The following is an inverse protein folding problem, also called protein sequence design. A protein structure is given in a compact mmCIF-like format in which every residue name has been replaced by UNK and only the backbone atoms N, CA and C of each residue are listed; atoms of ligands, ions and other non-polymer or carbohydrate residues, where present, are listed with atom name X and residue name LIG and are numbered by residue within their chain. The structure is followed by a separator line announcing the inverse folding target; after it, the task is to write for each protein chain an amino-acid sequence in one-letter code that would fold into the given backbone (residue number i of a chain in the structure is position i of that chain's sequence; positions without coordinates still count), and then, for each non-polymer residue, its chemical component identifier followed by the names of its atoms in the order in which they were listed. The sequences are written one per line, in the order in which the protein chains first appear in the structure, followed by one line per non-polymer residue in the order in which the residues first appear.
data_IF_405199840005
#
_entry.id   IF_405199840005
#
_cell.length_a   1.000
_cell.length_b   1.000
_cell.length_c   1.000
_cell.angle_alpha   90.00
_cell.angle_beta   90.00
_cell.angle_gamma   90.00
#
_symmetry.space_group_name_H-M   'P 1'
#
loop_
_entity.id
_entity.type
_entity.pdbx_description
1 polymer ?
#
# COMPACT_ATOMS: atom_id res chain seq x y z
N UNK A 1 4.45 29.67 35.12
CA UNK A 1 5.92 29.68 35.07
C UNK A 1 6.04 31.29 35.95
N UNK A 2 5.56 32.89 34.99
CA UNK A 2 6.53 33.57 34.76
C UNK A 2 5.29 34.04 36.16
N UNK A 3 3.99 33.75 36.47
CA UNK A 3 2.82 33.75 37.22
C UNK A 3 3.66 33.73 38.68
N UNK A 4 4.06 32.65 38.74
CA UNK A 4 4.87 31.86 39.88
C UNK A 4 6.48 32.71 40.28
N UNK A 5 7.13 33.38 39.45
CA UNK A 5 8.04 34.06 39.20
C UNK A 5 7.73 35.18 39.98
N UNK A 6 6.75 35.46 39.67
CA UNK A 6 6.06 37.21 40.55
C UNK A 6 5.27 36.85 41.65
N UNK A 7 4.68 35.88 41.73
CA UNK A 7 4.30 35.54 43.14
C UNK A 7 5.88 35.62 44.16
N UNK A 8 6.73 34.80 43.61
CA UNK A 8 7.87 34.59 44.74
C UNK A 8 8.95 35.53 44.52
N UNK A 9 9.11 36.57 44.21
CA UNK A 9 9.68 37.94 43.60
C UNK A 9 9.00 39.23 43.98
N UNK A 10 7.61 39.11 44.84
CA UNK A 10 6.99 39.92 45.13
C UNK A 10 6.42 40.01 46.70
N UNK A 11 6.62 38.62 47.27
CA UNK A 11 6.21 38.04 48.65
C UNK A 11 7.85 37.69 49.45
N UNK A 12 8.46 39.07 49.90
CA UNK A 12 9.48 38.88 50.58
C UNK A 12 9.20 38.01 52.40
N UNK A 13 9.76 37.61 52.93
CA UNK A 13 9.24 37.06 54.23
C UNK A 13 9.02 38.05 55.26
N UNK A 14 9.46 39.79 54.62
CA UNK A 14 8.41 40.76 55.24
C UNK A 14 7.18 40.78 55.22
N UNK A 15 6.63 40.92 54.15
CA UNK A 15 5.45 41.01 53.08
C UNK A 15 4.38 39.90 53.44
N UNK A 16 5.08 38.63 53.48
CA UNK A 16 4.40 37.77 54.21
C UNK A 16 3.57 37.81 55.74
N UNK A 17 4.99 38.74 56.06
CA UNK A 17 4.34 38.90 57.61
C UNK A 17 3.49 40.22 58.05
N UNK A 18 3.06 40.97 56.85
CA UNK A 18 2.75 42.04 56.94
C UNK A 18 1.13 41.74 55.96
N UNK A 19 0.84 39.98 55.57
CA UNK A 19 0.30 39.62 54.81
C UNK A 19 -0.75 38.68 56.57
N UNK A 20 -0.03 38.19 56.72
CA UNK A 20 -0.62 37.16 58.07
C UNK A 20 -1.32 37.68 58.83
N UNK A 21 -2.47 36.88 59.42
CA UNK A 21 -3.02 37.16 60.53
C UNK A 21 -2.44 37.01 61.97
N UNK A 22 -1.59 36.24 61.76
CA UNK A 22 -0.60 35.95 63.19
C UNK A 22 0.45 36.65 63.34
N UNK A 23 0.25 37.55 62.87
CA UNK A 23 1.89 38.94 63.55
C UNK A 23 1.39 39.43 64.82
N UNK A 24 1.99 39.39 65.44
CA UNK A 24 2.20 40.03 66.83
C UNK A 24 1.61 41.78 66.94
N UNK A 25 0.92 42.01 68.22
CA UNK A 25 0.03 42.72 68.54
C UNK A 25 0.66 44.20 68.05
N UNK A 26 2.02 44.15 67.50
CA UNK A 26 2.63 45.57 66.93
C UNK A 26 2.54 45.61 65.44
N UNK A 27 2.41 44.60 64.97
CA UNK A 27 2.72 44.05 63.40
C UNK A 27 1.54 44.31 63.11
N UNK A 28 0.86 45.13 62.14
CA UNK A 28 -0.66 45.43 61.66
C UNK A 28 -0.24 45.02 60.02
N UNK A 29 -0.19 43.41 59.89
CA UNK A 29 -0.22 43.08 58.67
C UNK A 29 -1.77 43.47 57.97
N UNK A 30 -1.90 43.38 56.73
CA UNK A 30 -2.66 44.08 55.86
C UNK A 30 -3.34 43.05 55.79
N UNK A 31 -3.61 42.14 55.76
CA UNK A 31 -4.84 41.29 56.35
C UNK A 31 -5.19 40.89 57.55
N UNK A 32 -4.61 41.24 58.28
CA UNK A 32 -4.90 41.93 59.87
C UNK A 32 -6.00 42.90 59.67
N UNK A 33 -5.68 44.01 59.33
CA UNK A 33 -6.25 45.28 58.94
C UNK A 33 -7.33 44.87 57.98
N UNK A 34 -7.08 44.19 56.69
CA UNK A 34 -8.70 44.04 56.20
C UNK A 34 -9.49 43.50 56.69
N UNK A 35 -9.08 42.11 57.39
CA UNK A 35 -10.30 41.44 58.23
C UNK A 35 -10.90 42.46 59.53
N UNK A 36 -10.04 43.15 60.37
CA UNK A 36 -10.73 44.37 61.09
C UNK A 36 -10.95 45.29 60.33
N UNK A 37 -11.15 45.68 58.95
CA UNK A 37 -11.71 46.42 58.21
C UNK A 37 -13.02 45.69 57.87
N UNK A 38 -13.48 44.72 57.64
CA UNK A 38 -14.07 43.69 57.12
C UNK A 38 -15.62 43.33 58.75
N UNK A 39 -14.54 43.42 59.92
CA UNK A 39 -15.09 43.31 60.77
C UNK A 39 -16.21 44.19 61.55
N UNK A 40 -15.43 45.50 61.39
CA UNK A 40 -15.91 46.71 61.55
C UNK A 40 -17.36 47.16 60.64
N UNK A 41 -16.85 46.41 59.13
CA UNK A 41 -17.90 46.75 58.17
C UNK A 41 -19.47 46.01 58.64
N UNK A 42 -19.19 44.48 59.69
CA UNK A 42 -20.15 43.71 59.82
C UNK A 42 -20.84 43.88 61.08
N UNK A 43 -19.84 44.99 61.86
CA UNK A 43 -20.58 45.53 62.97
C UNK A 43 -21.36 46.75 62.80
N UNK A 44 -21.23 47.76 61.69
CA UNK A 44 -21.33 48.58 61.57
C UNK A 44 -23.03 48.17 61.01
N UNK A 45 -22.97 46.91 60.22
CA UNK A 45 -24.00 46.52 59.47
C UNK A 45 -25.19 46.14 60.19
N UNK A 46 -24.45 45.47 61.29
CA UNK A 46 -25.39 44.73 62.25
C UNK A 46 -26.00 45.73 63.16
N UNK A 47 -25.65 46.92 63.51
CA UNK A 47 -25.92 47.78 64.11
C UNK A 47 -26.79 49.18 63.65
N UNK A 48 -26.66 48.64 62.00
CA UNK A 48 -27.52 49.74 61.09
C UNK A 48 -29.21 49.75 60.76
N UNK A 49 -29.75 50.34 60.66
CA UNK A 49 -31.72 50.78 60.46
C UNK A 49 -31.99 49.53 59.88
N UNK A 50 -33.02 49.00 59.79
CA UNK A 50 -34.10 47.90 58.88
C UNK A 50 -33.51 47.88 57.97
N UNK A 51 -33.96 49.32 57.01
CA UNK A 51 -34.05 49.75 55.63
C UNK A 51 -32.37 49.81 55.17
N UNK A 52 -31.32 50.16 55.92
CA UNK A 52 -30.46 49.82 55.48
C UNK A 52 -29.56 48.24 55.46
N UNK A 53 -29.81 47.79 56.10
CA UNK A 53 -29.75 45.81 56.16
C UNK A 53 -30.61 45.30 54.97
N UNK A 54 -32.10 46.08 54.88
CA UNK A 54 -32.42 45.98 53.32
C UNK A 54 -31.74 46.11 52.31
N UNK A 55 -31.00 47.48 52.22
CA UNK A 55 -30.64 47.45 51.06
C UNK A 55 -28.98 47.17 50.97
N UNK A 56 -28.30 46.64 51.90
CA UNK A 56 -27.09 45.80 51.95
C UNK A 56 -27.65 44.27 51.19
N UNK A 57 -28.52 44.06 51.82
CA UNK A 57 -29.19 42.47 51.53
C UNK A 57 -28.96 42.88 50.09
N UNK A 58 -30.19 43.43 49.39
CA UNK A 58 -30.19 44.21 48.03
C UNK A 58 -28.69 44.29 46.92
N UNK A 59 -27.67 44.91 47.67
CA UNK A 59 -26.64 45.13 46.90
C UNK A 59 -25.89 43.56 46.69
N UNK A 60 -25.98 42.97 47.71
CA UNK A 60 -25.53 41.71 47.76
C UNK A 60 -26.03 40.79 46.47
N UNK A 61 -27.13 40.58 46.99
CA UNK A 61 -28.30 39.25 45.94
C UNK A 61 -27.96 39.70 44.38
N UNK A 62 -28.24 41.33 44.43
CA UNK A 62 -27.41 42.01 42.73
C UNK A 62 -26.19 40.96 42.05
N UNK A 63 -25.31 41.49 43.33
CA UNK A 63 -23.92 40.81 42.89
C UNK A 63 -23.77 39.58 42.73
N UNK A 64 -24.38 38.63 43.18
CA UNK A 64 -24.45 37.21 43.19
C UNK A 64 -25.25 37.02 42.04
N UNK A 65 -26.62 37.88 41.90
CA UNK A 65 -27.11 37.85 40.04
C UNK A 65 -26.39 37.54 39.77
N UNK A 66 -25.41 38.98 39.49
CA UNK A 66 -24.54 39.51 38.18
C UNK A 66 -23.29 38.34 38.09
N UNK A 67 -22.61 37.47 38.81
CA UNK A 67 -22.13 36.75 38.89
C UNK A 67 -22.56 35.16 38.28
N UNK A 68 -23.84 35.00 38.77
CA UNK A 68 -25.09 33.63 38.13
C UNK A 68 -24.96 33.98 36.47
N UNK A 69 -25.74 35.45 36.48
CA UNK A 69 -25.65 35.85 34.76
C UNK A 69 -24.45 35.50 34.10
N UNK A 70 -23.24 36.27 34.51
CA UNK A 70 -22.58 36.11 33.91
C UNK A 70 -21.37 34.73 33.40
N UNK A 71 -21.94 33.65 34.63
CA UNK A 71 -21.91 32.21 34.15
C UNK A 71 -22.74 31.37 33.14
N UNK A 72 -24.38 31.78 33.25
CA UNK A 72 -24.86 31.36 32.66
C UNK A 72 -24.49 31.99 30.33
N UNK A 73 -24.45 32.78 31.10
CA UNK A 73 -24.01 33.86 29.38
C UNK A 73 -22.60 34.01 29.12
N UNK A 74 -21.44 33.49 29.64
CA UNK A 74 -19.82 32.97 29.30
C UNK A 74 -19.68 33.69 28.28
N UNK A 75 -18.60 32.64 27.96
CA UNK A 75 -17.88 33.41 26.78
C UNK A 75 -17.96 32.05 25.66
N UNK A 76 -17.67 32.41 24.51
CA UNK A 76 -17.89 31.46 23.26
C UNK A 76 -16.70 30.50 23.43
N UNK A 77 -15.71 30.38 24.41
CA UNK A 77 -14.44 29.59 24.84
C UNK A 77 -14.81 28.51 25.89
N UNK A 78 -16.12 28.86 26.79
CA UNK A 78 -16.88 28.28 27.72
C UNK A 78 -17.70 27.49 27.30
N UNK A 79 -17.57 26.10 27.88
CA UNK A 79 -18.40 25.17 27.84
C UNK A 79 -19.60 25.18 28.51
N UNK A 80 -20.66 24.62 28.31
CA UNK A 80 -22.34 24.64 29.11
C UNK A 80 -22.68 25.93 29.26
N UNK A 81 -22.64 27.16 28.36
CA UNK A 81 -23.06 28.58 28.39
C UNK A 81 -24.01 29.21 27.49
N UNK A 82 -24.64 29.78 27.45
CA UNK A 82 -25.56 30.43 26.75
C UNK A 82 -24.39 30.93 25.06
N UNK A 83 -23.40 31.93 25.37
CA UNK A 83 -22.69 32.05 24.20
C UNK A 83 -22.26 31.30 23.14
N UNK A 84 -21.41 30.27 24.10
CA UNK A 84 -21.03 29.07 23.48
C UNK A 84 -22.37 27.99 22.67
N UNK A 85 -23.36 27.56 23.03
CA UNK A 85 -24.59 27.15 22.34
C UNK A 85 -25.03 27.88 21.25
N UNK A 86 -24.97 29.15 21.67
CA UNK A 86 -25.13 29.97 20.14
C UNK A 86 -24.52 30.08 19.45
N UNK A 87 -22.94 30.02 19.39
CA UNK A 87 -21.35 29.79 18.23
C UNK A 87 -21.65 28.53 17.87
N UNK A 88 -22.03 27.29 18.46
CA UNK A 88 -21.96 26.21 18.05
C UNK A 88 -23.28 26.08 16.95
N UNK A 89 -24.83 26.36 17.49
CA UNK A 89 -25.82 26.42 16.57
C UNK A 89 -26.17 27.21 14.84
N UNK A 90 -24.93 27.93 14.93
CA UNK A 90 -24.31 29.42 14.27
C UNK A 90 -23.55 28.71 13.20
N UNK A 91 -22.38 27.58 13.56
CA UNK A 91 -21.74 26.81 13.16
C UNK A 91 -22.51 25.71 12.22
N UNK A 92 -23.19 24.90 13.15
CA UNK A 92 -24.14 23.90 12.55
C UNK A 92 -24.72 24.58 11.49
N UNK A 93 -25.84 25.52 11.76
CA UNK A 93 -26.84 25.92 10.80
C UNK A 93 -26.01 26.53 9.46
N UNK A 94 -24.98 27.18 9.44
CA UNK A 94 -24.87 27.94 8.34
C UNK A 94 -22.98 27.40 8.27
N UNK A 95 -22.15 26.60 8.58
CA UNK A 95 -20.90 26.66 8.57
C UNK A 95 -20.78 25.20 8.08
N UNK A 96 -21.05 24.56 8.94
CA UNK A 96 -20.82 22.45 9.23
C UNK A 96 -20.71 22.27 7.80
N UNK A 97 -21.75 22.27 6.93
CA UNK A 97 -22.26 21.73 6.10
C UNK A 97 -21.36 21.99 4.74
N UNK A 98 -21.10 23.08 4.21
CA UNK A 98 -20.02 24.15 3.53
C UNK A 98 -18.14 23.16 4.32
N UNK A 99 -18.27 23.46 5.53
CA UNK A 99 -16.57 22.77 5.65
C UNK A 99 -16.52 21.17 6.07
N UNK A 100 -17.53 20.57 5.78
CA UNK A 100 -17.61 19.16 6.09
C UNK A 100 -17.13 18.94 4.00
N UNK A 101 -18.10 19.65 3.34
CA UNK A 101 -17.98 19.29 1.79
C UNK A 101 -16.41 19.49 1.38
N UNK A 102 -15.98 21.14 1.73
CA UNK A 102 -14.40 20.94 1.72
C UNK A 102 -13.12 20.12 2.10
N UNK A 103 -13.82 19.63 3.21
CA UNK A 103 -12.86 18.76 4.19
C UNK A 103 -12.55 17.30 3.23
N UNK A 104 -13.96 16.97 2.59
CA UNK A 104 -13.93 15.43 1.51
C UNK A 104 -14.05 15.97 0.58
N UNK A 105 -13.81 17.13 -0.70
CA UNK A 105 -13.12 17.61 -1.92
C UNK A 105 -11.31 17.65 -1.39
N UNK A 106 -11.01 18.32 -0.26
CA UNK A 106 -9.46 17.95 0.30
C UNK A 106 -9.15 16.29 0.33
N UNK A 107 -10.00 15.81 0.97
CA UNK A 107 -9.32 14.13 0.84
C UNK A 107 -9.79 13.39 -0.18
N UNK A 108 -10.32 13.72 -1.13
CA UNK A 108 -10.59 12.97 -2.71
C UNK A 108 -9.12 13.79 -3.39
N UNK A 109 -8.94 15.39 -3.20
CA UNK A 109 -7.83 15.42 -4.46
C UNK A 109 -6.04 14.56 -3.45
N UNK A 110 -6.17 14.62 -2.24
CA UNK A 110 -5.39 13.45 -1.21
C UNK A 110 -5.05 12.20 -1.97
N UNK A 111 -6.24 11.81 -2.26
CA UNK A 111 -6.71 10.15 -2.90
C UNK A 111 -6.18 10.26 -4.19
N UNK A 112 -6.56 11.26 -5.14
CA UNK A 112 -5.97 11.08 -6.50
C UNK A 112 -4.31 11.82 -6.66
N UNK A 113 -3.96 12.50 -5.43
CA UNK A 113 -2.54 12.86 -5.38
C UNK A 113 -1.53 11.48 -5.18
N UNK A 114 -2.40 10.25 -4.26
CA UNK A 114 -1.20 9.51 -3.35
C UNK A 114 -1.60 8.08 -4.95
N UNK A 115 -2.93 8.15 -6.40
CA UNK A 115 -2.82 7.34 -6.66
C UNK A 115 -2.16 7.57 -7.89
N UNK A 116 -2.02 8.95 -8.28
CA UNK A 116 -1.23 9.08 -9.63
C UNK A 116 0.33 8.75 -9.02
N UNK A 117 0.84 9.21 -7.93
CA UNK A 117 2.10 8.56 -7.43
C UNK A 117 2.13 7.07 -7.28
N UNK A 118 1.05 6.36 -7.24
CA UNK A 118 0.96 4.66 -7.34
C UNK A 118 1.04 4.26 -9.14
N UNK A 119 0.46 5.21 -10.10
CA UNK A 119 0.42 5.22 -11.44
C UNK A 119 1.65 4.94 -11.62
N UNK A 120 2.74 6.22 -11.24
CA UNK A 120 4.05 6.56 -11.73
C UNK A 120 4.97 5.05 -11.30
N UNK A 121 4.68 4.14 -10.53
CA UNK A 121 5.81 3.30 -10.13
C UNK A 121 4.87 2.15 -11.55
N UNK A 122 3.97 2.01 -12.06
CA UNK A 122 3.93 1.29 -13.01
C UNK A 122 4.68 1.91 -14.60
N UNK A 123 4.64 3.34 -14.25
CA UNK A 123 5.46 4.02 -15.74
C UNK A 123 7.00 3.98 -15.59
N UNK A 124 7.54 3.86 -14.26
CA UNK A 124 8.92 3.67 -13.99
C UNK A 124 9.33 2.60 -14.48
N UNK A 125 8.17 0.87 -14.39
CA UNK A 125 8.49 0.13 -14.48
C UNK A 125 8.38 -0.35 -16.08
N UNK A 126 7.40 0.51 -16.79
CA UNK A 126 7.66 0.14 -18.38
C UNK A 126 8.67 0.95 -18.85
N UNK A 127 8.59 1.99 -18.35
CA UNK A 127 10.48 2.49 -18.49
C UNK A 127 11.53 1.29 -18.45
N UNK A 128 11.87 1.11 -17.36
CA UNK A 128 12.78 0.05 -17.20
C UNK A 128 12.57 -1.16 -18.35
N UNK A 129 11.77 -1.84 -18.75
CA UNK A 129 11.39 -2.98 -19.69
C UNK A 129 11.19 -3.01 -20.91
N UNK A 130 11.09 -1.40 -21.01
CA UNK A 130 11.18 -1.16 -22.73
C UNK A 130 12.41 -1.61 -23.45
N UNK A 131 13.31 -1.34 -23.08
CA UNK A 131 14.34 -1.80 -23.55
C UNK A 131 14.88 -3.63 -23.74
N UNK A 132 14.38 -4.24 -22.94
CA UNK A 132 14.11 -5.73 -22.65
C UNK A 132 13.78 -6.08 -23.69
N UNK A 133 12.49 -5.74 -23.77
CA UNK A 133 11.16 -5.78 -24.94
C UNK A 133 11.79 -5.75 -26.31
N UNK A 134 12.46 -4.46 -26.75
CA UNK A 134 13.24 -4.20 -27.67
C UNK A 134 14.58 -5.32 -28.21
N UNK A 135 14.64 -5.85 -27.09
CA UNK A 135 16.05 -6.49 -27.14
C UNK A 135 15.36 -8.11 -27.38
N UNK A 136 14.24 -8.17 -26.49
CA UNK A 136 13.69 -9.32 -27.06
C UNK A 136 13.49 -9.46 -28.69
N UNK A 137 12.40 -8.93 -28.76
CA UNK A 137 11.49 -8.58 -30.50
C UNK A 137 13.55 -8.64 -31.30
N UNK A 138 14.09 -8.14 -31.53
CA UNK A 138 15.30 -8.37 -32.31
C UNK A 138 16.08 -10.06 -31.72
N UNK A 139 16.30 -10.29 -30.80
CA UNK A 139 15.87 -11.80 -30.21
C UNK A 139 15.08 -13.05 -31.34
N UNK A 140 13.87 -12.97 -30.89
CA UNK A 140 12.56 -13.51 -31.67
C UNK A 140 12.48 -13.35 -33.02
N UNK A 141 12.75 -11.99 -33.61
CA UNK A 141 12.76 -11.69 -35.14
C UNK A 141 11.45 -11.75 -35.14
N UNK A 142 11.28 -11.85 -36.51
CA UNK A 142 9.76 -12.24 -37.17
C UNK A 142 8.22 -13.07 -36.56
N UNK A 143 8.99 -13.86 -35.20
CA UNK A 143 7.94 -15.06 -34.96
C UNK A 143 6.90 -14.37 -34.21
N UNK A 144 5.59 -14.75 -35.24
CA UNK A 144 4.36 -14.26 -35.05
C UNK A 144 4.10 -13.99 -33.10
N UNK A 145 4.77 -14.42 -32.75
CA UNK A 145 4.62 -14.68 -30.82
C UNK A 145 5.38 -13.68 -30.22
N UNK A 146 4.46 -12.51 -29.71
CA UNK A 146 5.60 -11.02 -28.58
C UNK A 146 5.20 -11.56 -27.21
N UNK A 147 6.78 -11.38 -26.84
CA UNK A 147 6.90 -11.69 -25.60
C UNK A 147 6.55 -9.80 -24.97
N UNK A 148 5.53 -9.82 -24.30
CA UNK A 148 5.00 -8.43 -23.63
C UNK A 148 5.53 -8.40 -21.81
N UNK A 149 5.95 -7.41 -21.71
CA UNK A 149 5.88 -6.98 -20.09
C UNK A 149 4.66 -6.13 -19.68
N UNK A 150 3.85 -6.72 -18.87
CA UNK A 150 2.76 -6.06 -18.57
C UNK A 150 2.97 -5.94 -17.00
N UNK A 151 3.02 -4.17 -16.63
CA UNK A 151 2.78 -4.08 -15.34
C UNK A 151 1.08 -3.34 -15.14
N UNK A 152 0.18 -3.41 -14.37
CA UNK A 152 -1.20 -2.86 -14.05
C UNK A 152 -1.17 -2.90 -12.47
N UNK A 153 -1.98 -2.04 -12.34
CA UNK A 153 -2.99 -1.46 -10.68
C UNK A 153 -3.50 -2.69 -10.67
N UNK A 154 -3.44 -3.57 -9.03
CA UNK A 154 -4.44 -4.74 -8.81
C UNK A 154 -4.62 -4.22 -7.87
N UNK A 155 -5.73 -5.03 -7.08
CA UNK A 155 -5.99 -5.31 -5.54
C UNK A 155 -4.85 -6.12 -4.89
N UNK A 156 -3.62 -5.86 -4.25
CA UNK A 156 -2.49 -6.80 -3.64
C UNK A 156 -2.94 -7.15 -2.07
N UNK A 157 -4.12 -6.84 -1.52
CA UNK A 157 -4.40 -7.11 -0.09
C UNK A 157 -5.65 -8.42 -0.61
N UNK A 158 -5.24 -9.78 -0.69
CA UNK A 158 -6.43 -10.57 -0.20
C UNK A 158 -7.10 -11.13 0.86
N UNK A 159 -6.78 -10.11 1.74
CA UNK A 159 -7.26 -10.36 2.90
C UNK A 159 -8.55 -8.45 3.57
N UNK A 160 -8.68 -7.97 1.82
CA UNK A 160 -9.10 -6.97 2.48
C UNK A 160 -10.66 -6.70 2.51
N UNK A 161 -11.32 -7.14 1.57
CA UNK A 161 -12.65 -7.99 2.75
C UNK A 161 -12.71 -8.36 4.33
N UNK A 162 -12.13 -9.15 4.23
CA UNK A 162 -12.31 -9.19 6.18
C UNK A 162 -11.46 -7.53 6.98
N UNK A 163 -10.82 -7.20 6.52
CA UNK A 163 -10.37 -6.09 7.36
C UNK A 163 -10.87 -5.19 7.18
N UNK A 164 -11.96 -4.79 5.91
CA UNK A 164 -12.64 -3.77 5.94
C UNK A 164 -14.67 -4.47 6.80
N UNK A 165 -14.67 -5.36 6.76
CA UNK A 165 -15.64 -6.00 7.77
C UNK A 165 -15.14 -6.34 9.22
N UNK A 166 -14.00 -6.54 9.70
CA UNK A 166 -13.73 -6.46 11.20
C UNK A 166 -13.64 -5.14 11.72
N UNK A 167 -13.60 -4.17 10.77
CA UNK A 167 -13.61 -2.40 11.11
C UNK A 167 -14.93 -2.04 11.65
N UNK A 168 -16.00 -2.98 10.91
CA UNK A 168 -17.50 -2.84 10.82
C UNK A 168 -18.26 -3.47 11.92
N UNK A 169 -18.81 -2.70 13.13
CA UNK A 169 -19.44 -4.00 13.65
C UNK A 169 -21.02 -3.80 13.27
N UNK A 170 -20.89 -5.68 13.14
CA UNK A 170 -22.03 -6.39 12.35
C UNK A 170 -23.48 -6.47 13.10
N UNK A 171 -23.55 -5.77 14.45
CA UNK A 171 -24.81 -5.91 14.94
C UNK A 171 -25.27 -4.79 14.35
N UNK A 172 -24.95 -3.16 14.14
CA UNK A 172 -25.72 -2.35 13.42
C UNK A 172 -25.60 -2.01 11.83
N UNK A 173 -24.73 -2.90 11.31
CA UNK A 173 -24.46 -2.87 9.92
C UNK A 173 -25.49 -2.94 9.19
N UNK A 174 -26.50 -2.14 8.54
CA UNK A 174 -27.83 -2.25 7.91
C UNK A 174 -27.36 -2.71 6.77
N UNK A 175 -27.06 -2.38 5.51
CA UNK A 175 -26.57 -3.05 4.13
C UNK A 175 -25.30 -3.84 5.28
N UNK A 176 -24.32 -4.15 5.44
CA UNK A 176 -23.29 -5.52 6.13
C UNK A 176 -23.62 -6.20 6.98
N UNK A 177 -24.94 -6.30 6.77
CA UNK A 177 -25.62 -7.32 8.10
C UNK A 177 -25.31 -8.41 8.13
N UNK A 178 -24.60 -9.47 8.57
CA UNK A 178 -24.75 -10.87 8.03
C UNK A 178 -23.19 -11.30 7.48
N UNK A 179 -22.26 -11.73 7.78
CA UNK A 179 -20.82 -11.79 7.18
C UNK A 179 -20.41 -12.55 5.62
N UNK A 180 -21.54 -13.49 5.61
CA UNK A 180 -21.92 -13.77 4.04
C UNK A 180 -22.40 -13.09 3.04
N UNK A 181 -23.35 -12.21 3.31
CA UNK A 181 -23.92 -10.99 2.41
C UNK A 181 -23.25 -10.17 2.26
N UNK A 182 -22.32 -9.37 3.28
CA UNK A 182 -21.45 -8.76 3.25
C UNK A 182 -20.35 -8.41 2.75
N UNK A 183 -19.69 -10.22 3.02
CA UNK A 183 -18.45 -10.37 2.36
C UNK A 183 -19.02 -10.80 0.60
N UNK A 184 -20.29 -10.94 0.22
CA UNK A 184 -20.88 -10.99 -1.36
C UNK A 184 -20.85 -9.70 -1.36
N UNK A 185 -21.42 -8.88 -0.89
CA UNK A 185 -21.23 -7.12 -1.73
C UNK A 185 -19.86 -6.66 -1.43
N UNK A 186 -19.28 -6.93 -1.33
CA UNK A 186 -18.02 -6.53 -1.20
C UNK A 186 -16.88 -7.19 -2.29
N UNK A 187 -17.10 -8.28 -2.17
CA UNK A 187 -16.89 -9.18 -3.82
C UNK A 187 -17.16 -8.52 -4.79
N UNK A 188 -18.31 -8.43 -4.66
CA UNK A 188 -19.03 -7.76 -6.01
C UNK A 188 -18.31 -6.52 -6.63
N UNK A 189 -18.58 -5.51 -5.65
CA UNK A 189 -17.66 -4.29 -5.43
C UNK A 189 -16.47 -4.01 -6.41
N UNK A 190 -15.22 -5.05 -5.66
CA UNK A 190 -14.15 -5.34 -6.20
C UNK A 190 -13.76 -5.68 -7.38
N UNK A 191 -14.96 -6.68 -7.93
CA UNK A 191 -14.74 -7.23 -9.46
C UNK A 191 -15.31 -6.09 -10.20
N UNK A 192 -15.95 -5.30 -9.80
CA UNK A 192 -16.80 -4.20 -10.61
C UNK A 192 -15.64 -2.78 -10.76
N UNK A 193 -14.45 -3.57 -10.20
CA UNK A 193 -13.87 -2.00 -10.01
C UNK A 193 -12.40 -2.01 -10.93
N UNK A 194 -12.19 -1.31 -11.59
CA UNK A 194 -10.69 -1.29 -12.41
C UNK A 194 -10.09 -0.71 -11.60
N UNK A 195 -8.88 -1.24 -11.30
CA UNK A 195 -8.01 -0.45 -10.10
C UNK A 195 -6.46 0.38 -10.81
N UNK A 196 -6.82 -0.11 -12.56
CA UNK A 196 -6.38 1.05 -13.45
C UNK A 196 -6.84 2.14 -13.41
N UNK A 197 -7.75 2.70 -13.11
CA UNK A 197 -9.03 3.61 -12.99
C UNK A 197 -9.06 4.50 -11.68
N UNK A 198 -8.49 5.75 -11.60
CA UNK A 198 -8.10 6.11 -10.35
C UNK A 198 -10.10 6.84 -9.78
N UNK A 199 -11.06 7.06 -10.97
CA UNK A 199 -12.49 7.08 -10.71
C UNK A 199 -13.07 6.01 -10.01
N UNK A 200 -12.85 5.04 -10.52
CA UNK A 200 -13.20 3.68 -10.49
C UNK A 200 -13.00 3.01 -9.09
N UNK A 201 -11.66 3.57 -8.88
CA UNK A 201 -11.01 3.01 -7.02
C UNK A 201 -11.76 4.45 -6.02
N UNK A 202 -11.92 5.31 -6.04
CA UNK A 202 -12.80 6.36 -5.33
C UNK A 202 -14.02 5.94 -5.27
N UNK A 203 -14.81 5.49 -6.09
CA UNK A 203 -16.00 5.29 -6.34
C UNK A 203 -16.16 3.64 -5.50
N UNK A 204 -15.54 2.83 -5.72
CA UNK A 204 -15.30 1.51 -4.51
C UNK A 204 -14.80 2.15 -3.22
N UNK A 205 -14.76 3.27 -2.65
CA UNK A 205 -14.16 3.66 -1.50
C UNK A 205 -15.25 4.33 -1.43
N UNK A 206 -15.92 5.43 -2.22
CA UNK A 206 -17.06 5.80 -1.23
C UNK A 206 -18.63 4.75 -1.66
N UNK A 207 -18.48 3.70 -2.33
CA UNK A 207 -19.51 3.21 -2.03
C UNK A 207 -19.79 1.97 -0.85
N UNK A 208 -18.26 1.89 -0.26
CA UNK A 208 -18.08 1.14 1.01
C UNK A 208 -18.48 2.36 2.21
N UNK A 209 -18.49 3.80 1.88
CA UNK A 209 -18.57 4.34 2.76
C UNK A 209 -20.08 4.85 3.07
N UNK A 210 -20.81 5.12 2.16
CA UNK A 210 -22.29 5.49 2.27
C UNK A 210 -22.80 4.12 2.23
N UNK A 211 -22.56 3.07 1.76
CA UNK A 211 -23.11 1.70 2.42
C UNK A 211 -22.52 1.65 4.47
N UNK A 212 -22.12 2.28 4.43
CA UNK A 212 -21.78 2.47 6.69
C UNK A 212 -22.48 3.93 7.15
N UNK A 213 -22.67 4.55 6.28
CA UNK A 213 -23.59 6.07 6.67
C UNK A 213 -24.66 5.98 6.29
N UNK A 214 -25.58 4.72 4.93
CA UNK A 214 -27.20 4.48 5.23
C UNK A 214 -27.86 4.51 6.59
N UNK A 215 -27.74 4.14 7.72
CA UNK A 215 -28.05 4.15 8.94
C UNK A 215 -27.87 5.09 9.52
N UNK A 216 -28.01 6.59 9.62
CA UNK A 216 -27.92 7.65 10.46
C UNK A 216 -27.82 7.83 12.02
N UNK A 217 -28.80 6.98 12.36
CA UNK A 217 -29.38 6.77 14.09
C UNK A 217 -27.96 6.19 14.82
N UNK A 218 -27.12 5.29 13.85
CA UNK A 218 -26.64 4.68 14.42
C UNK A 218 -24.76 4.35 14.04
N UNK A 219 -24.30 5.61 13.20
CA UNK A 219 -23.04 5.55 12.52
C UNK A 219 -22.08 5.52 13.22
N UNK A 220 -21.78 6.51 14.32
CA UNK A 220 -20.81 6.33 15.34
C UNK A 220 -20.49 4.93 16.26
N UNK A 221 -21.21 3.99 16.08
CA UNK A 221 -21.09 2.79 16.55
C UNK A 221 -20.85 1.74 16.02
N UNK A 222 -21.05 2.25 14.91
CA UNK A 222 -20.90 1.05 13.47
C UNK A 222 -19.72 0.85 13.30
N UNK A 223 -18.60 1.74 13.25
CA UNK A 223 -17.33 1.69 12.87
C UNK A 223 -16.42 1.78 14.16
N UNK A 224 -15.65 0.69 14.37
CA UNK A 224 -14.70 0.26 15.81
C UNK A 224 -13.57 1.33 15.80
N UNK A 225 -12.87 1.96 14.87
CA UNK A 225 -11.68 2.48 14.41
C UNK A 225 -11.88 3.72 13.62
N UNK A 226 -12.48 4.73 13.12
CA UNK A 226 -12.70 5.32 12.81
C UNK A 226 -11.53 5.57 11.72
N UNK A 227 -10.46 6.17 12.63
CA UNK A 227 -9.09 6.94 11.93
C UNK A 227 -8.37 5.36 11.15
N UNK A 228 -8.13 4.36 11.76
CA UNK A 228 -7.84 3.35 10.97
C UNK A 228 -8.46 2.90 9.62
N UNK A 229 -9.87 2.78 10.16
CA UNK A 229 -10.84 2.37 8.79
C UNK A 229 -10.82 3.28 7.36
N UNK A 230 -10.77 4.47 7.95
CA UNK A 230 -10.63 5.49 6.79
C UNK A 230 -9.02 5.87 6.06
N UNK A 231 -8.04 5.87 7.22
CA UNK A 231 -6.58 5.23 6.79
C UNK A 231 -6.63 4.32 5.84
N UNK A 232 -7.08 3.48 6.12
CA UNK A 232 -6.87 2.19 5.07
C UNK A 232 -7.83 2.03 3.98
N UNK A 233 -8.93 3.02 3.78
CA UNK A 233 -9.94 2.82 2.63
C UNK A 233 -9.12 3.78 1.83
N UNK A 234 -8.65 5.39 2.12
CA UNK A 234 -7.98 6.09 1.55
C UNK A 234 -6.34 6.38 1.40
N UNK A 235 -5.61 5.35 2.27
CA UNK A 235 -4.33 5.09 1.80
C UNK A 235 -4.06 4.27 0.56
N UNK A 236 -4.74 3.44 0.41
CA UNK A 236 -4.46 2.39 -1.18
C UNK A 236 -3.19 1.50 -0.52
N UNK A 237 -3.50 1.15 0.35
CA UNK A 237 -1.96 0.24 0.93
C UNK A 237 -2.61 -0.93 0.65
N UNK A 238 -4.50 -1.20 0.01
CA UNK A 238 -4.75 -2.45 -0.63
C UNK A 238 -4.65 -3.04 -1.92
N UNK A 239 -4.13 -1.52 -2.84
CA UNK A 239 -3.58 -1.18 -4.44
C UNK A 239 -2.13 -1.29 -4.26
N UNK A 240 -1.74 -2.49 -5.00
CA UNK A 240 -0.54 -2.51 -5.95
C UNK A 240 -0.41 -2.80 -6.94
N UNK A 241 1.36 -2.57 -7.50
CA UNK A 241 1.63 -3.04 -9.07
C UNK A 241 1.84 -4.21 -8.85
N UNK A 242 0.78 -4.79 -10.27
CA UNK A 242 1.23 -6.56 -10.80
C UNK A 242 1.57 -6.45 -12.19
N UNK A 243 2.63 -7.33 -12.00
CA UNK A 243 3.64 -7.89 -13.18
C UNK A 243 3.45 -9.06 -13.58
N UNK A 244 3.10 -9.39 -15.12
CA UNK A 244 2.77 -10.17 -16.03
C UNK A 244 3.46 -10.22 -16.59
N UNK A 245 4.17 -11.64 -16.96
CA UNK A 245 4.69 -11.80 -18.33
C UNK A 245 3.68 -12.29 -19.48
N UNK A 246 3.50 -11.94 -20.69
CA UNK A 246 2.41 -12.62 -21.74
C UNK A 246 3.69 -13.11 -22.73
N UNK A 247 3.07 -14.00 -23.24
CA UNK A 247 3.28 -14.67 -24.40
C UNK A 247 2.06 -14.80 -25.56
N UNK A 248 2.16 -14.12 -26.62
CA UNK A 248 0.71 -13.88 -27.13
C UNK A 248 -0.28 -13.68 -27.10
N UNK A 249 -0.55 -12.62 -25.82
CA UNK A 249 -1.29 -12.15 -25.34
C UNK A 249 -1.85 -12.75 -24.46
N UNK A 250 -1.37 -14.49 -24.02
CA UNK A 250 -1.63 -15.17 -23.12
C UNK A 250 -0.57 -14.63 -21.98
N UNK A 251 -1.11 -15.18 -20.48
CA UNK A 251 -0.05 -15.35 -19.45
C UNK A 251 0.72 -16.10 -18.81
N UNK A 252 1.74 -16.15 -18.52
CA UNK A 252 2.57 -17.22 -18.17
C UNK A 252 2.03 -18.49 -17.57
N UNK A 253 0.97 -18.00 -16.68
CA UNK A 253 0.61 -19.19 -15.94
C UNK A 253 -0.50 -20.56 -17.08
N UNK A 254 -1.24 -19.74 -18.18
CA UNK A 254 -1.91 -20.36 -18.98
C UNK A 254 -1.17 -21.11 -20.19
N UNK A 255 0.32 -20.84 -20.27
CA UNK A 255 1.90 -21.41 -21.26
C UNK A 255 1.69 -23.07 -20.59
N UNK A 256 2.02 -23.63 -21.73
CA UNK A 256 2.54 -25.16 -21.16
C UNK A 256 3.99 -25.28 -20.56
N UNK A 257 3.91 -25.95 -20.01
CA UNK A 257 5.49 -25.89 -19.42
C UNK A 257 6.85 -25.77 -19.94
N UNK A 258 6.87 -26.46 -21.15
CA UNK A 258 7.79 -25.83 -22.17
C UNK A 258 7.74 -24.58 -22.95
N UNK A 259 6.80 -24.22 -23.00
CA UNK A 259 6.44 -22.52 -23.74
C UNK A 259 7.03 -21.69 -22.54
N UNK A 260 6.33 -21.55 -21.16
CA UNK A 260 6.88 -21.13 -19.92
C UNK A 260 8.48 -21.10 -20.20
N UNK A 261 9.07 -22.44 -20.36
CA UNK A 261 10.96 -22.73 -20.07
C UNK A 261 11.73 -21.58 -21.58
N UNK A 262 10.76 -21.54 -22.27
CA UNK A 262 10.91 -20.54 -23.67
C UNK A 262 11.12 -19.27 -23.15
N UNK A 263 10.38 -19.37 -22.65
CA UNK A 263 9.78 -17.79 -22.13
C UNK A 263 10.82 -17.05 -21.56
N UNK A 264 10.57 -17.97 -19.97
CA UNK A 264 11.84 -17.44 -18.57
C UNK A 264 12.97 -17.52 -19.50
N UNK A 265 13.70 -18.28 -20.96
CA UNK A 265 14.94 -18.53 -21.11
C UNK A 265 15.35 -17.29 -21.99
N UNK A 266 14.35 -17.15 -23.12
CA UNK A 266 14.26 -15.83 -23.85
C UNK A 266 14.36 -14.11 -22.98
N UNK A 267 13.82 -14.02 -21.75
CA UNK A 267 13.68 -13.20 -20.82
C UNK A 267 14.85 -13.20 -20.10
N UNK A 268 15.58 -13.82 -19.90
CA UNK A 268 17.00 -14.14 -19.02
C UNK A 268 18.04 -13.54 -20.04
N UNK A 269 17.66 -14.19 -21.50
CA UNK A 269 18.89 -13.78 -22.16
C UNK A 269 18.77 -12.09 -22.61
N UNK A 270 17.53 -11.76 -22.78
CA UNK A 270 17.03 -10.50 -22.93
C UNK A 270 17.74 -9.27 -21.40
N UNK A 271 17.57 -9.95 -20.43
CA UNK A 271 17.68 -9.38 -19.29
C UNK A 271 18.85 -9.27 -19.47
N UNK A 272 20.30 -10.17 -19.35
CA UNK A 272 21.44 -10.40 -19.06
C UNK A 272 22.40 -9.83 -20.06
N UNK A 273 22.32 -8.63 -20.14
CA UNK A 273 23.69 -7.30 -20.88
C UNK A 273 25.18 -8.07 -20.77
N UNK A 274 25.55 -9.10 -19.96
CA UNK A 274 26.98 -9.15 -19.75
C UNK A 274 27.22 -10.69 -20.46
N UNK A 275 28.36 -10.27 -20.51
CA UNK A 275 29.09 -11.28 -21.62
C UNK A 275 29.71 -12.50 -20.61
N UNK A 276 28.78 -12.86 -19.59
CA UNK A 276 29.04 -13.67 -18.45
C UNK A 276 28.73 -15.46 -19.61
N UNK A 277 29.55 -16.21 -19.73
CA UNK A 277 28.98 -17.43 -20.04
C UNK A 277 27.90 -18.02 -19.87
N UNK A 278 26.97 -18.94 -20.16
CA UNK A 278 25.78 -19.07 -19.88
C UNK A 278 25.77 -20.84 -19.76
N UNK A 279 25.14 -21.83 -19.10
CA UNK A 279 25.20 -22.66 -19.12
C UNK A 279 23.49 -23.49 -19.24
N UNK A 280 22.60 -23.90 -20.33
CA UNK A 280 21.47 -25.04 -20.31
C UNK A 280 21.60 -25.72 -20.23
N UNK A 281 20.86 -26.50 -19.28
CA UNK A 281 20.54 -27.87 -19.47
C UNK A 281 19.77 -28.18 -19.72
N UNK A 282 19.46 -29.25 -21.00
CA UNK A 282 18.23 -29.42 -21.36
C UNK A 282 16.91 -28.75 -21.89
N UNK A 283 17.17 -27.15 -22.53
CA UNK A 283 16.46 -26.29 -22.81
C UNK A 283 14.89 -26.89 -23.66
N UNK A 284 15.38 -27.82 -23.85
CA UNK A 284 14.25 -28.91 -24.79
C UNK A 284 13.67 -29.33 -24.43
N UNK A 285 13.27 -30.03 -23.06
CA UNK A 285 12.38 -30.51 -22.53
C UNK A 285 11.16 -30.26 -22.19
N UNK A 286 9.98 -30.84 -22.90
CA UNK A 286 8.89 -30.51 -22.69
C UNK A 286 8.46 -29.47 -23.74
N UNK A 287 9.58 -29.76 -24.85
CA UNK A 287 8.73 -28.77 -26.09
C UNK A 287 9.01 -29.75 -27.34
N UNK A 288 8.42 -29.69 -27.86
CA UNK A 288 7.74 -30.40 -29.45
C UNK A 288 9.33 -29.77 -29.82
N UNK A 289 9.37 -30.65 -31.04
CA UNK A 289 10.43 -30.16 -32.02
C UNK A 289 10.08 -28.65 -32.95
N UNK A 290 8.83 -28.67 -33.14
CA UNK A 290 8.93 -27.29 -33.79
C UNK A 290 9.14 -26.16 -33.22
N UNK A 291 8.82 -26.11 -31.95
CA UNK A 291 8.95 -25.29 -30.60
C UNK A 291 10.38 -25.42 -30.72
N UNK A 292 11.30 -26.44 -30.52
CA UNK A 292 13.04 -26.09 -30.31
C UNK A 292 13.25 -25.33 -31.60
N UNK A 293 12.82 -25.76 -32.91
CA UNK A 293 13.69 -25.52 -34.10
C UNK A 293 12.86 -24.33 -33.92
N UNK A 294 11.91 -23.56 -34.19
CA UNK A 294 11.88 -22.28 -34.42
C UNK A 294 11.67 -21.21 -33.64
N UNK A 295 11.56 -21.48 -32.40
CA UNK A 295 11.66 -20.80 -31.13
C UNK A 295 12.99 -20.55 -30.41
N UNK A 296 13.30 -21.93 -29.82
CA UNK A 296 14.74 -22.02 -28.99
C UNK A 296 16.25 -21.82 -29.89
N UNK A 297 16.29 -22.35 -31.45
CA UNK A 297 17.27 -22.11 -32.09
C UNK A 297 17.47 -20.88 -32.33
N UNK A 298 16.71 -19.88 -32.74
CA UNK A 298 16.73 -18.73 -32.68
C UNK A 298 17.53 -18.02 -31.94
N UNK A 299 17.08 -18.25 -30.85
CA UNK A 299 17.26 -16.94 -29.58
C UNK A 299 18.58 -18.12 -28.90
N UNK A 300 19.67 -18.90 -29.35
CA UNK A 300 20.30 -19.38 -28.65
C UNK A 300 21.15 -19.20 -29.95
N UNK A 301 21.63 -19.11 -31.29
CA UNK A 301 22.07 -18.50 -32.03
C UNK A 301 22.19 -17.02 -31.89
N UNK A 302 20.97 -16.11 -31.57
CA UNK A 302 21.22 -15.00 -31.15
C UNK A 302 22.34 -14.91 -29.69
N UNK A 303 21.87 -15.19 -28.75
CA UNK A 303 23.31 -15.58 -27.96
C UNK A 303 24.57 -15.34 -27.78
N UNK A 304 24.59 -16.59 -28.71
CA UNK A 304 26.04 -16.96 -28.80
C UNK A 304 26.68 -15.77 -29.62
N UNK A 305 25.83 -15.10 -30.09
CA UNK A 305 26.99 -13.94 -31.30
C UNK A 305 27.20 -13.04 -29.84
N UNK A 306 26.62 -13.01 -28.48
CA UNK A 306 27.27 -11.61 -27.42
C UNK A 306 27.73 -12.78 -26.21
N UNK A 307 27.85 -13.97 -26.24
CA UNK A 307 28.42 -14.43 -24.96
C UNK A 307 28.86 -15.77 -25.39
N UNK A 308 29.41 -16.75 -24.30
CA UNK A 308 30.00 -18.40 -24.84
C UNK A 308 28.37 -18.70 -24.13
N UNK A 309 28.37 -20.30 -24.82
CA UNK A 309 26.82 -20.35 -24.53
C UNK A 309 27.20 -22.20 -24.38
N UNK A 310 26.78 -22.59 -23.37
CA UNK A 310 27.19 -24.02 -22.69
C UNK A 310 25.95 -24.86 -22.95
N UNK A 311 25.44 -25.96 -23.98
CA UNK A 311 24.22 -26.59 -23.48
C UNK A 311 25.02 -28.18 -23.50
N UNK A 312 23.87 -28.66 -22.33
CA UNK A 312 23.74 -29.89 -22.29
C UNK A 312 22.43 -30.39 -22.84
N UNK A 313 22.46 -31.20 -24.11
CA UNK A 313 21.52 -31.85 -24.56
C UNK A 313 21.05 -33.12 -24.82
N UNK A 314 20.05 -33.69 -25.78
CA UNK A 314 19.85 -34.94 -26.18
C UNK A 314 18.83 -34.64 -27.10
N UNK A 315 18.45 -33.57 -27.61
CA UNK A 315 18.48 -33.47 -28.95
C UNK A 315 19.17 -32.81 -30.21
N UNK A 316 18.94 -34.04 -31.19
CA UNK A 316 20.02 -33.38 -32.58
C UNK A 316 19.60 -31.92 -33.18
N UNK A 317 18.35 -31.64 -32.89
CA UNK A 317 18.38 -29.85 -33.88
C UNK A 317 18.93 -29.03 -32.89
N UNK A 318 19.10 -29.09 -31.53
CA UNK A 318 19.71 -28.20 -31.14
C UNK A 318 21.32 -28.18 -31.43
N UNK A 319 21.87 -29.37 -31.07
CA UNK A 319 23.09 -29.92 -31.21
C UNK A 319 23.72 -29.18 -32.74
N UNK A 320 22.59 -29.92 -34.39
CA UNK A 320 23.40 -29.57 -35.18
C UNK A 320 22.72 -27.81 -35.83
N UNK A 321 21.26 -27.88 -35.75
CA UNK A 321 20.93 -26.56 -35.71
C UNK A 321 21.33 -25.25 -34.80
N UNK A 322 21.60 -25.04 -33.75
CA UNK A 322 22.62 -23.98 -33.26
C UNK A 322 23.64 -23.91 -33.49
N UNK A 323 24.43 -24.35 -34.80
CA UNK A 323 25.61 -24.03 -35.22
C UNK A 323 26.60 -24.16 -34.41
N UNK A 324 26.83 -25.49 -33.29
CA UNK A 324 27.87 -25.45 -32.55
C UNK A 324 29.36 -25.66 -32.76
N UNK A 325 30.29 -24.60 -32.43
CA UNK A 325 31.66 -24.82 -32.74
C UNK A 325 32.60 -25.99 -32.12
N UNK A 326 31.75 -25.98 -30.99
CA UNK A 326 32.57 -27.47 -30.28
C UNK A 326 31.47 -28.42 -29.68
N UNK A 327 31.59 -29.31 -30.38
CA UNK A 327 30.94 -30.62 -29.03
C UNK A 327 31.17 -31.15 -28.75
N UNK A 328 31.18 -31.77 -27.07
CA UNK A 328 31.55 -32.65 -26.24
C UNK A 328 30.90 -34.09 -26.22
N UNK A 329 31.22 -35.00 -26.54
CA UNK A 329 30.43 -36.18 -26.57
C UNK A 329 30.71 -37.11 -25.25
N UNK A 330 29.75 -36.98 -23.91
CA UNK A 330 30.23 -37.46 -23.03
C UNK A 330 29.46 -38.99 -22.76
N UNK A 331 30.68 -40.07 -22.75
CA UNK A 331 30.30 -41.42 -22.89
C UNK A 331 30.53 -42.11 -21.22
N UNK A 332 29.61 -43.05 -20.80
CA UNK A 332 30.02 -43.66 -19.26
C UNK A 332 30.35 -45.57 -19.41
N UNK A 333 31.31 -45.52 -18.91
CA UNK A 333 31.66 -47.12 -19.28
C UNK A 333 30.87 -47.94 -18.12
N UNK A 334 29.87 -48.72 -18.09
CA UNK A 334 28.63 -49.02 -17.30
C UNK A 334 29.62 -49.90 -16.44
N UNK A 335 30.58 -50.71 -17.15
CA UNK A 335 31.51 -51.58 -16.28
C UNK A 335 32.37 -50.99 -15.18
N UNK A 336 32.97 -50.27 -15.51
CA UNK A 336 34.08 -49.59 -14.98
C UNK A 336 33.51 -47.68 -14.07
N UNK A 337 32.38 -47.53 -14.22
CA UNK A 337 31.87 -46.37 -14.11
C UNK A 337 33.12 -45.10 -14.45
N UNK A 338 33.53 -45.15 -15.47
CA UNK A 338 34.32 -44.17 -15.91
C UNK A 338 33.65 -43.57 -16.72
N UNK A 339 33.79 -41.62 -16.90
CA UNK A 339 33.35 -41.03 -17.72
C UNK A 339 34.34 -40.69 -18.48
N UNK A 340 34.32 -40.80 -20.16
CA UNK A 340 35.58 -40.31 -21.14
C UNK A 340 34.57 -39.57 -22.10
N UNK A 341 35.55 -38.42 -22.62
CA UNK A 341 34.69 -37.03 -23.00
C UNK A 341 35.67 -37.09 -24.37
N UNK A 342 34.67 -36.90 -25.73
CA UNK A 342 35.18 -36.50 -26.97
C UNK A 342 35.24 -35.25 -27.31
N UNK A 343 36.37 -34.39 -28.19
CA UNK A 343 35.71 -33.20 -28.54
C UNK A 343 36.18 -32.73 -29.67
N UNK A 344 34.95 -31.80 -30.21
CA UNK A 344 35.82 -31.62 -31.65
C UNK A 344 34.52 -30.98 -32.15
N UNK A 345 34.75 -30.37 -33.45
CA UNK A 345 33.62 -29.83 -34.48
C UNK A 345 32.72 -30.72 -34.79
N UNK A 346 31.50 -30.33 -35.47
CA UNK A 346 30.44 -31.47 -36.48
C UNK A 346 31.02 -32.08 -37.40
N UNK A 347 32.23 -31.57 -37.99
CA UNK A 347 32.82 -31.46 -39.44
C UNK A 347 34.09 -33.27 -38.92
N UNK A 348 34.19 -32.67 -37.98
CA UNK A 348 35.48 -34.44 -37.51
C UNK A 348 34.25 -35.61 -37.74
N UNK A 349 35.02 -36.75 -38.32
CA UNK A 349 33.98 -37.61 -38.48
C UNK A 349 33.85 -38.41 -37.36
N UNK A 350 34.95 -38.42 -36.09
CA UNK A 350 34.24 -39.53 -35.35
C UNK A 350 33.15 -38.84 -34.34
N UNK A 351 33.44 -37.19 -34.15
CA UNK A 351 32.22 -36.31 -33.26
C UNK A 351 30.96 -36.83 -34.17
N UNK A 352 30.87 -36.66 -35.71
CA UNK A 352 29.84 -36.86 -36.82
C UNK A 352 29.64 -37.81 -36.11
N UNK A 353 29.85 -39.08 -36.34
CA UNK A 353 29.64 -40.72 -35.84
C UNK A 353 28.72 -40.62 -34.47
N UNK A 354 29.40 -40.23 -33.54
CA UNK A 354 28.88 -40.06 -32.25
C UNK A 354 27.10 -39.37 -32.38
N UNK A 355 27.36 -37.91 -32.79
CA UNK A 355 26.47 -37.10 -32.85
C UNK A 355 25.17 -38.30 -33.24
N UNK A 356 25.37 -38.81 -34.56
CA UNK A 356 24.38 -39.91 -35.31
C UNK A 356 23.81 -40.95 -34.03
N UNK A 357 24.84 -41.40 -33.83
CA UNK A 357 24.80 -42.55 -32.82
C UNK A 357 24.08 -42.47 -31.84
N UNK A 358 24.37 -41.33 -31.16
CA UNK A 358 23.82 -41.03 -29.26
C UNK A 358 22.35 -40.46 -30.01
N UNK A 359 21.88 -38.95 -30.86
CA UNK A 359 20.99 -38.66 -30.79
C UNK A 359 19.79 -38.90 -31.90
N UNK A 360 21.00 -39.51 -32.87
CA UNK A 360 19.53 -39.97 -34.42
C UNK A 360 19.20 -41.39 -33.90
N UNK A 361 20.04 -42.08 -33.08
CA UNK A 361 19.73 -43.45 -32.74
C UNK A 361 20.11 -44.40 -34.04
N UNK A 362 21.70 -44.45 -34.13
CA UNK A 362 22.63 -44.93 -35.21
C UNK A 362 22.34 -44.25 -36.41
N UNK A 363 22.97 -44.58 -37.40
CA UNK A 363 23.04 -44.45 -39.14
C UNK A 363 22.19 -45.48 -39.95
N UNK A 364 22.06 -46.35 -39.77
CA UNK A 364 20.65 -47.27 -40.21
C UNK A 364 19.37 -46.78 -39.54
N UNK A 365 18.50 -46.28 -38.68
CA UNK A 365 18.04 -45.39 -38.08
C UNK A 365 17.83 -44.05 -38.92
N UNK A 366 18.59 -43.38 -38.85
CA UNK A 366 18.01 -42.37 -39.37
C UNK A 366 17.94 -42.39 -41.03
N UNK A 367 19.10 -43.09 -41.64
CA UNK A 367 18.73 -43.51 -43.18
C UNK A 367 17.30 -44.04 -43.25
N UNK A 368 16.65 -45.22 -42.56
CA UNK A 368 15.39 -45.17 -42.40
C UNK A 368 14.24 -44.22 -42.95
N UNK A 369 14.46 -43.10 -41.33
CA UNK A 369 13.78 -42.40 -41.11
C UNK A 369 14.21 -41.31 -42.93
N UNK A 370 15.08 -40.91 -42.99
CA UNK A 370 14.81 -39.65 -44.45
C UNK A 370 13.96 -40.85 -45.44
N UNK A 371 14.34 -41.84 -45.52
CA UNK A 371 13.86 -42.99 -47.07
C UNK A 371 12.26 -42.51 -46.87
N UNK A 372 11.99 -42.51 -45.44
CA UNK A 372 10.21 -42.41 -45.32
C UNK A 372 9.74 -40.75 -46.00
N UNK A 373 10.40 -40.12 -45.16
CA UNK A 373 10.21 -38.69 -45.55
C UNK A 373 10.03 -38.64 -46.95
N UNK A 374 11.02 -38.97 -47.65
CA UNK A 374 11.12 -38.67 -49.21
C UNK A 374 10.87 -39.16 -49.86
#
# INVERSE_FOLDING_TARGET
EIIEQYKNKLITDKTIKQLTLNGSPMEKGLLNELKIAHDKKNDLISTSDIEEKKYQKYLNDLQDWEKEKQKIIGSQDTEDCLTYYKSEKEYLDNILETDYHRAREERNIKFKELFVLKQRIVIIYQEIYAPIEQEIKKLLGDLEETIEFQAEMQLMDNDFSNKILSSISQRFAGVFKGKTEANNRITRLLRSTEFSDENSVLDLVNSIILAVDEDIDNSEKKITDKKEFYDYLYGLEYVGVSFKLKMGGRDLEELSPGERGIVLLIFYLALSQNSIPIIIDQPEDNLDNQSVYNKLVPCICAAKQKRQVIIVTHNPNIAVACDAEQIICCKMDKNTHKITYLSGAIEDQEIKQNVVDILEGTMPAFDLRRRKYV
#
